data_IF_599016203100
#
_entry.id   IF_599016203100
#
_cell.length_a   1.000
_cell.length_b   1.000
_cell.length_c   1.000
_cell.angle_alpha   90.00
_cell.angle_beta   90.00
_cell.angle_gamma   90.00
#
_symmetry.space_group_name_H-M   'P 1'
#
loop_
_entity.id
_entity.type
_entity.pdbx_description
1 polymer ?
#
# COMPACT_ATOMS: atom_id res chain seq x y z
N UNK A 1 -13.96 26.18 -6.93
CA UNK A 1 -12.68 26.85 -6.68
C UNK A 1 -12.47 25.80 -6.03
N UNK A 2 -10.88 25.01 -6.11
CA UNK A 2 -10.28 23.88 -4.77
C UNK A 2 -9.58 24.58 -4.25
N UNK A 3 -9.69 24.51 -3.19
CA UNK A 3 -8.84 24.74 -1.76
C UNK A 3 -7.50 24.35 -1.62
N UNK A 4 -6.48 25.35 -2.20
CA UNK A 4 -5.12 24.17 -2.87
C UNK A 4 -4.26 23.47 -1.88
N UNK A 5 -4.96 23.35 -0.48
CA UNK A 5 -4.99 22.46 0.75
C UNK A 5 -5.21 21.16 1.18
N UNK A 6 -6.46 21.02 0.07
CA UNK A 6 -7.13 19.50 -0.13
C UNK A 6 -6.80 18.89 -0.94
N UNK A 7 -6.39 17.54 -0.98
CA UNK A 7 -6.18 16.59 -1.60
C UNK A 7 -7.22 15.81 -2.05
N UNK A 8 -7.64 15.78 -3.32
CA UNK A 8 -8.78 14.76 -3.63
C UNK A 8 -8.48 13.32 -3.95
N UNK A 9 -9.40 12.61 -3.79
CA UNK A 9 -8.61 11.08 -3.98
C UNK A 9 -8.79 10.83 -5.96
N UNK A 10 -9.10 11.85 -6.29
CA UNK A 10 -8.94 11.88 -8.15
C UNK A 10 -7.77 12.49 -8.36
N UNK A 11 -7.31 13.73 -7.50
CA UNK A 11 -5.78 13.75 -7.32
C UNK A 11 -4.44 12.69 -7.51
N UNK A 12 -5.02 11.81 -6.32
CA UNK A 12 -4.44 10.43 -6.29
C UNK A 12 -4.28 9.83 -7.58
N UNK A 13 -5.35 9.91 -8.23
CA UNK A 13 -5.84 8.32 -9.42
C UNK A 13 -5.24 9.07 -10.45
N UNK A 14 -5.36 10.44 -10.57
CA UNK A 14 -4.23 11.31 -11.75
C UNK A 14 -2.97 10.66 -11.50
N UNK A 15 -2.37 10.92 -10.70
CA UNK A 15 -0.23 10.46 -9.95
C UNK A 15 -0.34 9.35 -10.18
N UNK A 16 -1.33 8.12 -9.98
CA UNK A 16 -0.95 6.61 -10.25
C UNK A 16 -1.14 6.50 -11.74
N UNK A 17 -1.99 6.87 -12.32
CA UNK A 17 -2.48 7.55 -13.63
C UNK A 17 -1.12 7.83 -14.75
N UNK A 18 -0.62 8.70 -14.40
CA UNK A 18 1.14 9.63 -14.93
C UNK A 18 2.08 8.87 -14.11
N UNK A 19 2.24 7.47 -13.63
CA UNK A 19 3.38 7.10 -13.13
C UNK A 19 3.87 8.14 -12.05
N UNK A 20 3.86 9.04 -11.44
CA UNK A 20 4.42 9.39 -10.79
C UNK A 20 4.41 9.18 -8.88
N UNK A 21 5.06 8.00 -8.96
CA UNK A 21 4.57 7.45 -7.57
C UNK A 21 5.70 7.04 -7.04
N UNK A 22 6.53 8.03 -6.97
CA UNK A 22 8.11 7.79 -6.21
C UNK A 22 8.06 7.68 -4.68
N UNK A 23 6.97 7.71 -4.64
CA UNK A 23 6.62 7.20 -3.05
C UNK A 23 6.76 5.43 -2.92
N UNK A 24 6.52 4.80 -3.80
CA UNK A 24 6.53 3.61 -3.79
C UNK A 24 8.14 2.93 -3.57
N UNK A 25 8.19 2.27 -2.70
CA UNK A 25 9.76 0.92 -2.66
C UNK A 25 9.70 0.08 -3.37
N UNK A 26 10.80 -0.69 -3.61
CA UNK A 26 10.69 -1.93 -4.51
C UNK A 26 11.22 -3.26 -3.50
N UNK A 27 11.15 -2.64 -2.03
CA UNK A 27 10.65 -3.41 -1.00
C UNK A 27 10.43 -3.30 -0.06
N UNK A 28 10.34 -4.17 1.01
CA UNK A 28 9.21 -3.41 2.54
C UNK A 28 10.83 -2.28 3.22
N UNK A 29 9.97 -1.39 3.83
CA UNK A 29 10.32 -0.36 4.21
C UNK A 29 11.40 -0.80 5.45
N UNK A 30 12.96 -0.68 5.28
CA UNK A 30 13.97 -0.81 6.46
C UNK A 30 13.27 -0.23 7.70
N UNK A 31 12.99 0.44 8.17
CA UNK A 31 12.02 0.68 9.26
C UNK A 31 11.43 -0.16 10.34
N UNK A 32 10.52 -0.84 9.14
CA UNK A 32 9.29 -1.31 9.39
C UNK A 32 9.89 -2.86 9.83
N UNK A 33 11.16 -3.54 8.92
CA UNK A 33 11.73 -4.21 8.79
C UNK A 33 12.65 -4.56 10.86
N UNK A 34 13.12 -2.97 10.17
CA UNK A 34 13.91 -2.89 11.71
C UNK A 34 13.29 -3.36 13.46
N UNK A 35 11.94 -3.08 12.90
CA UNK A 35 11.29 -2.49 14.22
C UNK A 35 10.33 -3.93 14.32
N UNK A 36 10.16 -4.59 13.60
CA UNK A 36 8.60 -5.70 13.23
C UNK A 36 8.54 -6.55 14.28
N UNK A 37 9.47 -6.57 15.38
CA UNK A 37 9.17 -7.55 16.42
C UNK A 37 7.87 -7.15 17.25
N UNK A 38 7.85 -5.69 17.63
CA UNK A 38 6.58 -5.31 18.24
C UNK A 38 5.54 -5.85 17.93
N UNK A 39 5.02 -6.27 16.42
CA UNK A 39 3.83 -6.39 15.63
C UNK A 39 3.73 -7.81 15.07
N UNK A 40 4.38 -8.61 15.68
CA UNK A 40 4.94 -9.83 15.57
C UNK A 40 3.49 -10.63 16.20
N UNK A 41 2.91 -11.24 14.63
CA UNK A 41 1.58 -12.19 15.45
C UNK A 41 0.50 -11.81 15.23
N UNK A 42 0.55 -9.94 15.21
CA UNK A 42 -0.69 -9.36 15.40
C UNK A 42 -1.25 -8.93 14.38
N UNK A 43 -2.51 -8.23 13.72
CA UNK A 43 -3.00 -8.00 12.78
C UNK A 43 -2.76 -6.60 12.63
N UNK A 44 -2.37 -6.33 11.58
CA UNK A 44 -1.67 -4.95 11.40
C UNK A 44 -2.81 -3.97 10.16
N UNK A 45 -3.24 -2.93 10.45
CA UNK A 45 -3.63 -2.10 9.48
C UNK A 45 -2.79 -1.20 8.91
N UNK A 46 -3.01 -1.28 7.80
CA UNK A 46 -2.01 -0.30 6.41
C UNK A 46 -2.68 0.80 5.85
N UNK A 47 -2.80 1.44 6.69
CA UNK A 47 -3.93 3.15 5.77
C UNK A 47 -2.97 3.51 4.85
N UNK A 48 -3.84 3.66 3.30
CA UNK A 48 -3.70 4.84 2.15
C UNK A 48 -2.35 4.10 1.50
N UNK A 49 -2.41 2.55 1.42
CA UNK A 49 -1.40 1.31 1.72
C UNK A 49 -0.88 1.03 0.00
N UNK A 50 -1.74 1.90 -1.57
CA UNK A 50 -1.18 1.99 -2.54
C UNK A 50 -1.13 0.28 -2.86
N UNK A 51 -0.01 0.00 -3.31
CA UNK A 51 0.97 -1.10 -3.42
C UNK A 51 1.92 -1.00 -2.72
N UNK A 52 2.20 -1.15 -1.46
CA UNK A 52 3.62 -1.50 -0.68
C UNK A 52 3.54 -2.83 -0.68
N UNK A 53 4.93 -3.46 -0.57
CA UNK A 53 5.54 -4.60 -0.31
C UNK A 53 5.61 -4.81 1.20
N UNK A 54 5.39 -3.48 2.00
CA UNK A 54 5.36 -4.20 3.20
C UNK A 54 4.58 -5.20 3.82
N UNK A 55 3.04 -5.27 2.79
CA UNK A 55 2.01 -6.04 2.72
C UNK A 55 1.94 -7.20 3.15
N UNK A 56 3.08 -7.62 2.08
CA UNK A 56 3.40 -9.18 1.82
C UNK A 56 4.42 -9.08 3.09
N UNK A 57 5.29 -8.36 3.34
CA UNK A 57 6.73 -9.10 3.96
C UNK A 57 6.06 -9.12 5.42
N UNK A 58 4.95 -8.16 6.06
CA UNK A 58 4.12 -8.59 6.94
C UNK A 58 3.62 -9.94 7.18
N UNK A 59 3.01 -10.37 5.84
CA UNK A 59 2.09 -11.39 5.46
C UNK A 59 3.05 -12.80 5.87
N UNK A 60 4.14 -12.57 5.19
CA UNK A 60 4.75 -14.00 5.14
C UNK A 60 6.04 -14.16 6.67
N UNK A 61 5.51 -12.91 7.75
CA UNK A 61 6.15 -13.17 9.26
C UNK A 61 4.88 -13.25 9.51
N UNK A 62 3.97 -13.65 9.35
CA UNK A 62 2.86 -14.66 9.70
C UNK A 62 1.92 -13.39 10.23
N UNK A 63 1.72 -12.01 9.84
CA UNK A 63 0.87 -11.15 10.38
C UNK A 63 -0.08 -11.16 10.12
N UNK A 64 -1.73 -10.51 10.10
CA UNK A 64 -2.72 -10.62 9.25
C UNK A 64 -2.83 -9.27 8.92
N UNK A 65 -2.95 -9.21 7.70
CA UNK A 65 -2.57 -7.59 6.98
C UNK A 65 -3.93 -7.19 6.48
N UNK A 66 -4.40 -5.90 6.86
CA UNK A 66 -5.62 -5.06 6.30
C UNK A 66 -5.31 -4.03 6.27
N UNK A 67 -5.18 -4.05 4.48
CA UNK A 67 -5.12 -2.89 3.81
C UNK A 67 -6.43 -1.75 3.49
N UNK A 68 -6.01 -0.55 3.34
CA UNK A 68 -7.32 0.30 2.73
C UNK A 68 -6.20 1.32 1.73
N UNK A 69 -7.24 0.97 0.72
CA UNK A 69 -6.82 2.20 -0.93
C UNK A 69 -7.65 2.59 -1.25
N UNK A 70 -7.87 3.75 -1.68
CA UNK A 70 -8.82 4.45 -2.42
C UNK A 70 -8.25 4.46 -4.01
N UNK A 71 -7.61 4.30 -4.52
CA UNK A 71 -7.38 4.61 -5.62
C UNK A 71 -7.47 2.43 -6.38
N UNK A 72 -8.29 2.47 -7.00
CA UNK A 72 -8.52 0.93 -7.43
C UNK A 72 -7.44 0.46 -8.47
N UNK A 73 -6.67 1.35 -9.49
CA UNK A 73 -5.37 1.09 -9.65
C UNK A 73 -4.40 0.59 -9.22
N UNK A 74 -4.33 1.30 -8.51
CA UNK A 74 -3.37 0.49 -6.73
C UNK A 74 -3.36 -0.36 -6.74
N UNK A 75 -4.76 -1.18 -5.89
CA UNK A 75 -4.95 -2.35 -5.75
C UNK A 75 -4.96 -3.14 -6.75
N UNK A 76 -5.19 -2.92 -7.81
CA UNK A 76 -5.32 -3.95 -9.18
C UNK A 76 -3.60 -4.32 -9.28
N UNK A 77 -2.84 -3.11 -9.20
CA UNK A 77 -1.59 -3.33 -9.41
C UNK A 77 -0.79 -4.43 -8.53
N UNK A 78 -1.03 -4.11 -6.88
CA UNK A 78 -1.03 -4.65 -6.31
C UNK A 78 -0.75 -6.38 -6.15
N UNK A 79 -1.80 -6.74 -6.63
CA UNK A 79 -2.37 -8.08 -6.91
C UNK A 79 -2.19 -8.57 -7.87
N UNK A 80 -1.66 -8.05 -9.19
CA UNK A 80 -1.28 -8.45 -10.50
C UNK A 80 0.33 -8.50 -10.22
N UNK A 81 1.11 -7.45 -10.02
CA UNK A 81 2.74 -7.60 -10.05
C UNK A 81 2.82 -8.73 -9.26
N UNK A 82 2.06 -9.24 -7.93
CA UNK A 82 2.30 -10.01 -7.13
C UNK A 82 2.03 -11.31 -7.20
N UNK A 83 1.36 -11.99 -8.13
CA UNK A 83 0.85 -13.34 -8.87
C UNK A 83 -0.48 -13.09 -7.98
N UNK A 84 -1.17 -12.69 -7.00
CA UNK A 84 -1.98 -12.43 -6.09
C UNK A 84 -3.53 -12.77 -7.07
N UNK A 85 -3.95 -13.72 -7.03
CA UNK A 85 -5.58 -14.15 -6.91
C UNK A 85 -6.36 -12.80 -6.33
N UNK A 86 -7.38 -12.06 -6.75
CA UNK A 86 -8.12 -11.34 -6.22
C UNK A 86 -9.30 -10.86 -6.45
N UNK A 87 -10.32 -10.79 -6.10
CA UNK A 87 -11.31 -10.64 -6.34
C UNK A 87 -11.99 -8.79 -5.79
N UNK A 88 -13.11 -8.25 -7.38
CA UNK A 88 -13.47 -6.74 -6.71
C UNK A 88 -14.69 -6.72 -6.90
#
# INVERSE_FOLDING_TARGET
>A
MVNPTEMEVSDWSQRWDDRKIGFHLSEANSILVKNFEQVKGSTVFVPLCGKTLDMLWLAQQGCTVIGVEAVGKAIEEFFEENGIGHTV
#
